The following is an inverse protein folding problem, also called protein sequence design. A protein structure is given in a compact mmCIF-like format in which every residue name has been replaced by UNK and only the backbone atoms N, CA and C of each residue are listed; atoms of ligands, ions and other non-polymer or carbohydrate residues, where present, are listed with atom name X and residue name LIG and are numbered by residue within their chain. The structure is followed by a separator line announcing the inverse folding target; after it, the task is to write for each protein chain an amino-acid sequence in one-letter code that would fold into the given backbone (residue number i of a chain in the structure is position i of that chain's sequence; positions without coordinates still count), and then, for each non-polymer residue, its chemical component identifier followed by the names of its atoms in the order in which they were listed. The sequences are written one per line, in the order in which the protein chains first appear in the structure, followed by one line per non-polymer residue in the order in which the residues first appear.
data_IF_298314922552
#
_entry.id   IF_298314922552
#
_cell.length_a   1.000
_cell.length_b   1.000
_cell.length_c   1.000
_cell.angle_alpha   90.00
_cell.angle_beta   90.00
_cell.angle_gamma   90.00
#
_symmetry.space_group_name_H-M   'P 1'
#
loop_
_entity.id
_entity.type
_entity.pdbx_description
1 polymer ?
#
# COMPACT_ATOMS: atom_id res chain seq x y z
N UNK A 1 -18.43 -11.76 19.98
CA UNK A 1 -17.88 -10.34 19.46
C UNK A 1 -18.09 -10.10 18.01
N UNK A 2 -18.61 -9.13 17.54
CA UNK A 2 -19.28 -8.28 16.47
C UNK A 2 -18.15 -8.31 15.13
N UNK A 3 -18.69 -9.07 14.33
CA UNK A 3 -17.93 -9.60 13.26
C UNK A 3 -17.37 -7.57 12.43
N UNK A 4 -18.64 -7.15 12.33
CA UNK A 4 -18.27 -5.96 12.31
C UNK A 4 -17.46 -4.83 12.99
N UNK A 5 -17.10 -4.69 13.54
CA UNK A 5 -16.53 -4.38 14.38
C UNK A 5 -14.86 -4.49 14.16
N UNK A 6 -14.37 -5.98 14.16
CA UNK A 6 -13.33 -6.24 13.91
C UNK A 6 -12.96 -5.97 12.53
N UNK A 7 -13.49 -6.00 11.45
CA UNK A 7 -13.73 -4.97 9.90
C UNK A 7 -13.28 -3.87 9.85
N UNK A 8 -13.90 -3.48 10.87
CA UNK A 8 -13.73 -1.84 11.10
C UNK A 8 -12.18 -1.54 11.45
N UNK A 9 -11.86 -2.15 12.76
CA UNK A 9 -10.60 -2.27 13.45
C UNK A 9 -9.64 -2.14 12.20
N UNK A 10 -9.45 -3.05 11.60
CA UNK A 10 -8.52 -3.64 10.56
C UNK A 10 -8.37 -2.19 9.25
N UNK A 11 -9.55 -1.91 9.13
CA UNK A 11 -9.58 -1.26 8.27
C UNK A 11 -8.94 -0.12 9.01
N UNK A 12 -9.05 1.04 10.08
CA UNK A 12 -8.65 1.57 9.90
C UNK A 12 -6.83 2.23 10.58
N UNK A 13 -7.06 0.48 11.27
CA UNK A 13 -5.19 0.48 11.05
C UNK A 13 -4.43 0.18 9.85
N UNK A 14 -5.30 -0.23 9.03
CA UNK A 14 -4.62 -0.39 7.54
C UNK A 14 -4.48 0.90 7.01
N UNK A 15 -5.40 1.36 7.35
CA UNK A 15 -4.94 3.37 6.68
C UNK A 15 -3.84 4.27 7.28
N UNK A 16 -4.12 3.77 8.51
CA UNK A 16 -3.06 4.43 9.50
C UNK A 16 -1.45 3.93 8.94
N UNK A 17 -1.52 2.84 8.64
CA UNK A 17 0.02 2.34 8.75
C UNK A 17 -0.03 2.19 6.90
N UNK A 18 -0.73 2.57 5.71
CA UNK A 18 -0.28 3.12 4.80
C UNK A 18 -0.06 4.39 5.00
N UNK A 19 -0.44 4.98 5.77
CA UNK A 19 -0.11 6.32 5.83
C UNK A 19 1.52 6.24 6.17
N UNK A 20 1.85 6.00 7.82
CA UNK A 20 3.18 5.85 8.03
C UNK A 20 4.08 5.12 6.92
N UNK A 21 3.69 4.33 6.63
CA UNK A 21 4.81 3.86 5.66
C UNK A 21 5.03 4.61 4.11
N UNK A 22 3.63 5.47 4.26
CA UNK A 22 4.36 6.50 3.05
C UNK A 22 5.12 7.71 3.84
N UNK A 23 4.92 8.54 5.03
CA UNK A 23 5.74 9.23 5.47
C UNK A 23 7.33 8.31 5.17
N UNK A 24 7.88 7.56 6.10
CA UNK A 24 8.88 6.52 5.87
C UNK A 24 9.40 6.62 4.33
N UNK A 25 8.88 5.87 3.66
CA UNK A 25 9.03 6.11 2.09
C UNK A 25 9.47 7.51 1.49
N UNK A 26 8.61 8.66 2.17
CA UNK A 26 9.47 9.58 1.79
C UNK A 26 10.54 9.97 2.49
N UNK A 27 10.51 9.69 3.67
CA UNK A 27 11.91 9.88 4.34
C UNK A 27 13.12 9.64 3.27
N UNK A 28 13.13 7.79 3.23
CA UNK A 28 14.29 7.05 2.91
C UNK A 28 14.27 7.89 1.86
N UNK A 29 13.64 8.03 0.13
CA UNK A 29 13.66 9.01 -0.59
C UNK A 29 14.50 10.04 -0.19
N UNK A 30 14.12 11.33 0.58
CA UNK A 30 15.05 12.45 0.68
C UNK A 30 16.36 12.51 1.50
N UNK A 31 16.16 11.48 2.31
CA UNK A 31 17.41 10.87 2.31
C UNK A 31 18.65 10.08 1.37
N UNK A 32 17.69 9.30 0.47
CA UNK A 32 18.58 8.81 -0.46
C UNK A 32 19.12 10.21 -1.81
N UNK A 33 18.46 11.05 -2.01
CA UNK A 33 18.31 11.83 -2.68
C UNK A 33 19.68 12.88 -2.17
N UNK A 34 19.65 13.19 -0.79
CA UNK A 34 20.65 13.68 -0.04
C UNK A 34 22.25 13.28 -0.51
N UNK A 35 22.40 11.84 -0.37
CA UNK A 35 23.81 10.89 -0.78
C UNK A 35 23.95 11.03 -1.94
N UNK A 36 22.89 10.67 -2.79
CA UNK A 36 23.25 10.93 -4.41
C UNK A 36 23.77 12.28 -4.56
N UNK A 37 23.58 13.28 -4.52
CA UNK A 37 23.68 14.52 -4.89
C UNK A 37 25.36 15.03 -4.00
N UNK A 38 25.29 14.70 -2.73
CA UNK A 38 26.65 14.31 -1.97
C UNK A 38 27.91 13.60 -2.68
N UNK A 39 27.90 12.21 -3.33
CA UNK A 39 28.74 11.33 -3.45
C UNK A 39 29.40 11.86 -4.72
N UNK A 40 30.89 11.30 -4.60
CA UNK A 40 31.68 11.64 -5.71
C UNK A 40 32.14 10.78 -6.81
N UNK A 41 31.84 9.48 -6.38
CA UNK A 41 32.53 8.15 -6.44
C UNK A 41 31.22 7.62 -6.89
N UNK A 42 31.59 6.81 -8.46
CA UNK A 42 30.55 6.64 -9.26
C UNK A 42 30.17 5.18 -8.73
N UNK A 43 30.99 4.02 -8.29
CA UNK A 43 30.55 2.61 -7.95
C UNK A 43 29.46 2.80 -6.71
N UNK A 44 30.02 3.66 -5.44
CA UNK A 44 28.73 3.69 -4.55
C UNK A 44 27.80 4.33 -5.04
N UNK A 45 27.41 4.52 -5.89
CA UNK A 45 26.06 5.84 -6.27
C UNK A 45 25.33 4.52 -6.80
N UNK A 46 25.69 3.11 -7.40
CA UNK A 46 24.91 2.02 -7.93
C UNK A 46 23.90 1.49 -6.86
N UNK A 47 24.28 1.45 -5.58
CA UNK A 47 23.68 0.95 -4.70
C UNK A 47 22.49 2.22 -4.45
N UNK A 48 22.42 3.47 -4.24
CA UNK A 48 21.86 4.42 -4.26
C UNK A 48 20.87 4.36 -5.16
N UNK A 49 21.42 4.51 -6.43
CA UNK A 49 20.17 4.43 -7.70
C UNK A 49 19.46 3.23 -7.36
N UNK A 50 19.71 1.75 -6.68
CA UNK A 50 19.05 0.58 -6.70
C UNK A 50 17.79 1.10 -5.48
N UNK A 51 18.28 1.73 -4.12
CA UNK A 51 17.66 2.37 -3.46
C UNK A 51 16.38 2.86 -3.71
N UNK A 52 16.29 4.17 -4.77
CA UNK A 52 16.11 5.22 -5.56
C UNK A 52 15.02 4.20 -6.39
N UNK A 53 15.18 3.20 -7.51
CA UNK A 53 14.70 2.43 -7.60
C UNK A 53 13.78 1.51 -6.82
N UNK A 54 13.80 1.18 -6.10
CA UNK A 54 13.09 0.25 -5.28
C UNK A 54 11.86 1.71 -4.70
N UNK A 55 12.71 2.74 -4.20
CA UNK A 55 11.23 3.44 -3.72
C UNK A 55 10.37 3.95 -4.87
N UNK A 56 10.91 3.79 -6.00
CA UNK A 56 9.67 4.64 -7.05
C UNK A 56 9.05 2.97 -7.14
N UNK A 57 9.18 2.17 -7.29
CA UNK A 57 8.60 0.83 -6.99
C UNK A 57 7.88 0.68 -5.95
N UNK A 58 7.99 1.70 -4.71
CA UNK A 58 6.95 1.68 -3.86
C UNK A 58 5.97 2.45 -3.89
N UNK A 59 6.26 3.57 -4.34
CA UNK A 59 5.30 4.70 -4.96
C UNK A 59 4.08 3.97 -6.00
N UNK A 60 4.87 3.08 -7.18
CA UNK A 60 3.78 2.66 -8.28
C UNK A 60 2.62 1.37 -7.40
N UNK A 61 3.72 0.85 -6.38
CA UNK A 61 2.16 -0.14 -6.19
C UNK A 61 1.31 0.96 -4.83
N UNK A 62 1.82 1.89 -4.38
CA UNK A 62 1.05 2.29 -3.58
C UNK A 62 -0.30 3.19 -4.40
N UNK A 63 0.01 3.78 -5.54
CA UNK A 63 -0.68 3.90 -6.30
C UNK A 63 -1.57 3.22 -7.50
N UNK A 64 -1.22 2.22 -7.28
CA UNK A 64 -1.80 1.27 -8.02
C UNK A 64 -3.09 0.49 -6.75
N UNK A 65 -2.70 0.39 -5.53
CA UNK A 65 -3.72 0.22 -4.32
C UNK A 65 -5.05 0.83 -4.27
N UNK A 66 -3.97 2.36 -4.51
CA UNK A 66 -5.22 3.00 -4.54
C UNK A 66 -6.33 3.30 -5.82
N UNK A 67 -5.76 2.95 -6.78
CA UNK A 67 -6.68 2.55 -8.08
C UNK A 67 -7.67 1.18 -7.87
N UNK A 68 -7.26 0.27 -7.34
CA UNK A 68 -7.50 -0.84 -7.17
C UNK A 68 -8.97 -0.84 -6.66
N UNK A 69 -8.79 -0.01 -5.21
CA UNK A 69 -9.58 -0.39 -3.96
C UNK A 69 -10.91 0.90 -4.67
N UNK A 70 -10.71 1.96 -5.66
CA UNK A 70 -11.37 3.07 -5.93
C UNK A 70 -12.09 2.18 -6.98
N UNK A 71 -11.52 1.32 -7.61
CA UNK A 71 -12.71 0.90 -8.78
C UNK A 71 -13.16 -0.17 -7.71
N UNK A 72 -13.06 -0.70 -6.90
CA UNK A 72 -13.96 -2.44 -6.45
C UNK A 72 -14.65 -1.32 -5.77
N UNK A 73 -14.37 -0.27 -5.08
CA UNK A 73 -15.61 0.74 -4.04
C UNK A 73 -16.64 1.58 -4.79
N UNK A 74 -16.44 1.72 -6.06
CA UNK A 74 -17.46 2.70 -6.92
C UNK A 74 -18.30 1.61 -7.20
N UNK A 75 -17.67 0.12 -7.96
CA UNK A 75 -18.76 -0.84 -8.50
C UNK A 75 -19.57 -1.22 -7.32
N UNK A 76 -18.73 -1.20 -5.90
CA UNK A 76 -19.94 -2.09 -4.58
C UNK A 76 -20.57 -1.05 -4.64
N UNK A 77 -20.79 0.40 -4.60
CA UNK A 77 -21.92 1.64 -4.34
C UNK A 77 -22.86 1.97 -5.47
N UNK A 78 -22.28 1.55 -6.31
CA UNK A 78 -23.13 1.48 -8.05
C UNK A 78 -24.06 0.27 -7.69
N UNK A 79 -23.73 -1.06 -7.70
CA UNK A 79 -24.70 -2.49 -6.76
C UNK A 79 -25.26 -2.11 -5.95
N UNK A 80 -25.12 -1.43 -4.70
CA UNK A 80 -26.19 -1.06 -3.76
C UNK A 80 -26.96 -0.32 -3.88
N UNK A 81 -26.94 0.85 -5.11
CA UNK A 81 -27.60 1.40 -5.41
C UNK A 81 -28.87 1.08 -6.61
N UNK A 82 -28.29 0.36 -6.94
CA UNK A 82 -29.03 -0.39 -8.38
C UNK A 82 -29.86 -1.44 -7.25
N UNK A 83 -29.48 -2.25 -6.27
CA UNK A 83 -30.24 -3.32 -5.43
C UNK A 83 -31.32 -2.05 -4.72
N UNK A 84 -31.02 -1.24 -4.09
CA UNK A 84 -31.95 -0.61 -2.96
C UNK A 84 -32.92 -0.25 -4.27
N UNK A 85 -32.81 0.90 -5.45
CA UNK A 85 -33.91 1.31 -6.02
C UNK A 85 -34.78 0.36 -6.33
N UNK A 86 -34.70 -0.90 -6.42
CA UNK A 86 -35.49 -1.96 -7.15
C UNK A 86 -36.14 -2.98 -6.54
N UNK A 87 -36.81 -2.28 -4.84
CA UNK A 87 -37.35 -3.15 -4.28
C UNK A 87 -38.40 -4.74 -4.31
N UNK A 88 -37.19 -5.58 -4.20
CA UNK A 88 -37.72 -6.85 -3.42
C UNK A 88 -37.37 -7.07 -1.67
N UNK A 89 -37.51 -6.83 -1.17
CA UNK A 89 -37.26 -6.26 0.10
C UNK A 89 -36.78 -7.66 1.00
N UNK A 90 -36.58 -8.96 0.58
CA UNK A 90 -36.76 -10.06 1.41
C UNK A 90 -35.32 -11.26 0.79
N UNK A 91 -35.49 -10.86 -0.12
CA UNK A 91 -34.84 -12.02 -1.10
C UNK A 91 -33.13 -10.95 -1.21
N UNK A 92 -33.27 -9.91 -1.42
CA UNK A 92 -31.94 -9.09 -1.78
C UNK A 92 -31.27 -8.69 -0.95
N UNK A 93 -31.91 -8.78 0.52
CA UNK A 93 -30.62 -8.13 1.81
C UNK A 93 -29.73 -9.67 1.72
N UNK A 94 -29.88 -10.81 1.59
CA UNK A 94 -29.12 -12.12 1.68
C UNK A 94 -28.36 -12.19 0.90
N UNK A 95 -28.83 -11.30 -0.52
CA UNK A 95 -27.72 -11.54 -1.64
C UNK A 95 -26.40 -9.86 -1.78
N UNK A 96 -27.51 -8.84 -1.41
CA UNK A 96 -26.19 -7.93 -1.19
C UNK A 96 -25.66 -8.20 -0.12
N UNK A 97 -26.09 -8.39 1.44
CA UNK A 97 -24.52 -8.78 2.30
C UNK A 97 -23.60 -10.14 1.73
N UNK A 98 -24.11 -10.44 0.73
CA UNK A 98 -22.82 -11.75 0.58
C UNK A 98 -22.42 -11.14 -0.73
N UNK A 99 -22.45 -10.20 -1.83
CA UNK A 99 -22.02 -9.53 -2.36
C UNK A 99 -20.90 -8.44 -1.77
N UNK A 100 -21.53 -7.56 -0.89
CA UNK A 100 -20.94 -7.08 0.20
C UNK A 100 -19.98 -7.22 0.36
N UNK A 101 -19.99 -8.53 1.42
CA UNK A 101 -18.99 -9.51 1.86
C UNK A 101 -17.95 -9.91 1.21
N UNK A 102 -18.14 -10.79 -0.36
CA UNK A 102 -17.23 -10.88 -1.45
C UNK A 102 -16.41 -9.83 -1.77
N UNK A 103 -16.93 -8.69 -1.97
CA UNK A 103 -16.20 -7.52 -2.51
C UNK A 103 -15.39 -7.30 -1.22
N UNK A 104 -15.56 -6.91 -0.37
CA UNK A 104 -14.91 -6.64 0.67
C UNK A 104 -13.45 -7.97 1.49
N UNK A 105 -14.07 -8.87 1.30
CA UNK A 105 -12.96 -10.23 1.08
C UNK A 105 -11.82 -9.87 0.28
N UNK A 106 -12.35 -9.55 -0.97
CA UNK A 106 -11.12 -9.40 -1.98
C UNK A 106 -10.57 -8.22 -1.68
N UNK A 107 -11.13 -7.33 -1.73
CA UNK A 107 -10.40 -5.65 -1.47
C UNK A 107 -9.32 -6.27 -0.07
N UNK A 108 -9.96 -6.87 1.08
CA UNK A 108 -8.79 -7.08 1.89
C UNK A 108 -7.58 -7.84 1.61
N UNK A 109 -7.82 -9.17 0.98
CA UNK A 109 -7.04 -10.10 0.89
C UNK A 109 -5.84 -9.21 -0.21
N UNK A 110 -6.30 -8.45 -1.17
CA UNK A 110 -5.52 -7.88 -2.11
C UNK A 110 -4.89 -6.93 -1.60
N UNK A 111 -5.28 -6.18 -0.55
CA UNK A 111 -4.80 -4.91 0.32
C UNK A 111 -3.53 -5.45 1.48
N UNK A 112 -3.96 -6.93 1.86
CA UNK A 112 -2.96 -7.45 2.71
C UNK A 112 -1.50 -7.80 1.38
N UNK A 113 -2.19 -7.62 0.22
CA UNK A 113 -0.81 -8.61 -0.79
C UNK A 113 0.07 -7.18 -0.75
N UNK A 114 -0.52 -5.92 -1.16
CA UNK A 114 0.07 -4.96 -1.56
C UNK A 114 0.78 -3.97 -0.13
N UNK A 115 0.02 -4.30 1.02
CA UNK A 115 0.57 -4.13 1.89
C UNK A 115 2.37 -4.98 2.12
N UNK A 116 1.98 -5.99 1.93
CA UNK A 116 3.35 -6.88 2.36
C UNK A 116 4.33 -6.68 1.25
N UNK A 117 3.86 -6.46 0.07
CA UNK A 117 5.37 -5.49 -1.11
C UNK A 117 5.53 -4.96 -0.81
N UNK A 118 4.62 -3.68 -0.19
CA UNK A 118 5.23 -2.41 0.30
C UNK A 118 6.06 -2.09 1.32
N UNK A 119 5.95 -3.10 2.20
CA UNK A 119 6.58 -3.23 3.67
C UNK A 119 7.88 -3.60 2.95
N UNK A 120 7.79 -5.02 1.86
CA UNK A 120 9.01 -5.73 1.40
C UNK A 120 10.06 -4.28 0.68
N UNK A 121 9.46 -3.57 -0.17
CA UNK A 121 10.32 -2.53 -0.71
C UNK A 121 10.56 -1.33 0.27
N UNK A 122 9.92 -1.04 0.95
CA UNK A 122 10.34 -0.42 2.28
C UNK A 122 12.11 -0.80 2.84
N UNK A 123 12.17 -2.23 3.33
CA UNK A 123 12.91 -2.80 3.97
C UNK A 123 14.23 -2.88 3.17
N UNK A 124 13.72 -3.18 1.83
CA UNK A 124 14.82 -3.50 1.27
C UNK A 124 15.64 -1.95 0.57
N UNK A 125 14.91 -0.88 0.40
CA UNK A 125 15.29 0.30 0.09
C UNK A 125 16.42 0.55 1.77
N UNK A 126 15.93 0.61 2.88
CA UNK A 126 16.68 0.13 3.98
C UNK A 126 17.49 -0.30 3.87
N UNK A 127 17.90 -1.34 3.71
CA UNK A 127 18.95 -2.28 3.44
C UNK A 127 19.84 -1.57 2.45
N UNK A 128 19.56 -1.46 1.61
CA UNK A 128 20.30 -0.83 0.61
C UNK A 128 21.22 0.32 0.64
N UNK A 129 20.42 1.28 1.72
CA UNK A 129 21.15 2.40 2.34
C UNK A 129 22.21 2.03 3.55
N UNK A 130 21.68 1.38 4.28
CA UNK A 130 22.49 0.84 5.22
C UNK A 130 23.63 0.46 4.77
N UNK A 131 23.71 -0.29 3.78
CA UNK A 131 24.70 -0.98 3.25
C UNK A 131 25.51 0.24 2.41
N UNK A 132 25.14 1.19 1.88
CA UNK A 132 26.27 2.14 0.94
C UNK A 132 26.92 3.08 2.42
N UNK A 133 26.00 3.51 3.62
CA UNK A 133 26.94 4.11 4.62
C UNK A 133 27.72 3.35 5.22
N UNK A 134 28.02 2.09 5.30
CA UNK A 134 28.80 0.73 5.75
C UNK A 134 29.79 1.19 5.01
N UNK A 135 29.78 0.94 3.25
CA UNK A 135 30.59 1.28 2.63
C UNK A 135 31.60 2.14 2.97
N UNK A 136 31.00 3.70 2.64
CA UNK A 136 31.38 4.93 2.87
C UNK A 136 32.48 5.06 4.06
N UNK A 137 32.51 4.42 5.29
CA UNK A 137 32.85 4.24 5.73
C UNK A 137 34.14 3.48 6.21
N UNK A 138 34.06 2.68 5.37
CA UNK A 138 35.20 1.70 5.51
C UNK A 138 36.05 1.83 4.11
N UNK A 139 35.97 2.86 3.36
CA UNK A 139 36.43 3.35 2.57
C UNK A 139 37.32 4.81 2.19
#
# INVERSE_FOLDING_TARGET
MDFSRIQKIITEQSAICSEIGRKIAFGLTAVTWAFFFSDKKFSSSLILITALILQIFYFIADFTQYFFMVIKYKKLFSNTQFIVKNKDESITDALLEKAVTATQSEINRNGFRFFFVKFLLILLSFISLLLYIVLEIVT
#
